data_IF_239177443406
#
_entry.id   IF_239177443406
#
_cell.length_a   1.000
_cell.length_b   1.000
_cell.length_c   1.000
_cell.angle_alpha   90.00
_cell.angle_beta   90.00
_cell.angle_gamma   90.00
#
_symmetry.space_group_name_H-M   'P 1'
#
loop_
_entity.id
_entity.type
_entity.pdbx_description
1 polymer ?
#
# COMPACT_ATOMS: atom_id res chain seq x y z
N UNK A 1 -28.02 23.83 -0.70
CA UNK A 1 -27.42 24.88 -0.67
C UNK A 1 -26.66 25.70 -2.19
N UNK A 2 -26.37 24.72 -3.12
CA UNK A 2 -26.42 24.81 -4.67
C UNK A 2 -27.63 25.38 -5.32
N UNK A 3 -29.09 24.47 -5.09
CA UNK A 3 -30.25 24.96 -5.47
C UNK A 3 -30.83 26.10 -4.69
N UNK A 4 -30.08 26.88 -3.86
CA UNK A 4 -30.42 27.74 -3.17
C UNK A 4 -29.76 28.54 -3.42
N UNK A 5 -28.45 29.16 -4.20
CA UNK A 5 -27.76 30.21 -4.58
C UNK A 5 -26.67 30.33 -3.59
N UNK A 6 -26.76 29.87 -2.30
CA UNK A 6 -26.02 30.63 -1.18
C UNK A 6 -24.58 30.70 -1.39
N UNK A 7 -24.07 31.60 -1.45
CA UNK A 7 -22.00 31.46 -1.65
C UNK A 7 -21.56 31.14 -0.58
N UNK A 8 -20.72 30.08 -0.82
CA UNK A 8 -19.24 30.06 0.14
C UNK A 8 -19.55 30.47 1.62
N UNK A 9 -18.92 31.42 0.78
CA UNK A 9 -19.31 33.02 2.11
C UNK A 9 -19.61 33.15 3.25
N UNK A 10 -21.30 32.85 2.61
CA UNK A 10 -22.52 33.07 3.18
C UNK A 10 -22.91 31.50 3.94
N UNK A 11 -22.06 30.39 3.41
CA UNK A 11 -22.47 29.03 4.36
C UNK A 11 -21.38 29.42 5.46
N UNK A 12 -19.90 29.40 5.08
CA UNK A 12 -19.73 30.19 6.43
C UNK A 12 -19.71 30.72 7.45
N UNK A 13 -20.18 32.35 7.23
CA UNK A 13 -20.86 33.14 7.75
C UNK A 13 -22.01 32.50 8.82
N UNK A 14 -22.99 31.93 8.41
CA UNK A 14 -23.97 31.09 9.06
C UNK A 14 -24.11 30.08 9.50
N UNK A 15 -23.03 29.11 9.54
CA UNK A 15 -22.42 28.02 10.01
C UNK A 15 -21.50 28.81 11.81
N UNK A 16 -21.17 29.61 11.19
CA UNK A 16 -20.36 30.63 12.31
C UNK A 16 -21.46 31.14 13.80
N UNK A 17 -22.36 31.78 13.14
CA UNK A 17 -22.98 32.40 13.94
C UNK A 17 -24.01 31.23 14.61
N UNK A 18 -24.17 30.25 13.91
CA UNK A 18 -25.69 29.21 14.46
C UNK A 18 -24.26 28.77 15.86
N UNK A 19 -23.21 28.65 15.79
CA UNK A 19 -22.82 28.35 17.23
C UNK A 19 -22.34 29.42 18.21
N UNK A 20 -23.40 30.72 17.63
CA UNK A 20 -23.59 31.23 18.87
C UNK A 20 -24.99 31.38 19.50
N UNK A 21 -25.90 30.79 19.07
CA UNK A 21 -27.07 30.08 19.51
C UNK A 21 -27.17 29.38 20.46
N UNK A 22 -28.16 28.96 21.27
CA UNK A 22 -28.33 28.08 22.15
C UNK A 22 -29.74 27.50 21.29
N UNK A 23 -29.96 26.26 21.39
CA UNK A 23 -31.07 25.11 21.26
C UNK A 23 -32.23 26.19 21.29
N UNK A 24 -32.29 26.58 22.67
CA UNK A 24 -33.76 27.45 22.72
C UNK A 24 -33.96 28.42 21.94
N UNK A 25 -32.69 28.94 21.66
CA UNK A 25 -32.75 30.65 20.71
C UNK A 25 -33.08 30.42 19.40
N UNK A 26 -32.65 29.10 18.59
CA UNK A 26 -32.53 28.69 17.36
C UNK A 26 -34.32 28.29 17.04
N UNK A 27 -34.78 28.29 17.91
CA UNK A 27 -36.33 27.55 18.17
C UNK A 27 -37.32 29.31 17.81
N UNK A 28 -36.88 29.83 18.14
CA UNK A 28 -37.26 31.36 18.14
C UNK A 28 -37.47 31.74 16.65
N UNK A 29 -36.08 31.03 16.25
CA UNK A 29 -36.02 31.91 14.56
C UNK A 29 -37.26 31.24 13.76
N UNK A 30 -37.58 32.31 12.91
CA UNK A 30 -38.53 31.82 11.92
C UNK A 30 -37.54 30.37 10.97
N UNK A 31 -38.75 29.62 10.25
CA UNK A 31 -38.57 27.82 10.19
C UNK A 31 -37.21 28.01 9.06
N UNK A 32 -37.61 29.25 8.21
CA UNK A 32 -36.23 29.65 6.89
C UNK A 32 -35.07 29.65 7.47
N UNK A 33 -35.01 30.95 8.52
CA UNK A 33 -34.34 31.27 8.86
C UNK A 33 -33.27 30.51 10.16
N UNK A 34 -34.05 29.81 10.57
CA UNK A 34 -33.47 28.61 11.32
C UNK A 34 -32.73 27.17 10.64
N UNK A 35 -33.20 26.94 9.07
CA UNK A 35 -32.93 26.30 8.36
C UNK A 35 -31.78 26.23 8.08
N UNK A 36 -31.01 27.61 7.47
CA UNK A 36 -29.90 28.28 6.98
C UNK A 36 -29.10 28.25 8.03
N UNK A 37 -28.94 28.03 8.74
CA UNK A 37 -27.90 28.13 10.09
C UNK A 37 -27.85 26.57 10.47
N UNK A 38 -28.65 25.77 10.85
CA UNK A 38 -28.24 23.98 10.47
C UNK A 38 -28.02 23.80 9.53
N UNK A 39 -28.27 23.92 8.31
CA UNK A 39 -27.71 23.65 7.35
C UNK A 39 -26.15 23.74 7.00
N UNK A 40 -25.99 25.01 7.14
CA UNK A 40 -24.75 25.93 6.74
C UNK A 40 -23.32 25.36 7.94
N UNK A 41 -24.22 25.09 9.12
CA UNK A 41 -23.39 24.43 10.13
C UNK A 41 -23.10 22.75 9.97
N UNK A 42 -24.03 22.36 9.46
CA UNK A 42 -23.92 20.56 9.55
C UNK A 42 -23.03 20.39 7.67
N UNK A 43 -23.25 21.48 6.86
CA UNK A 43 -22.40 21.52 5.57
C UNK A 43 -20.64 21.89 5.83
N UNK A 44 -20.45 22.68 6.42
CA UNK A 44 -19.08 22.99 7.18
C UNK A 44 -18.58 22.14 8.19
N UNK A 45 -19.55 21.26 8.69
CA UNK A 45 -19.25 20.48 9.89
C UNK A 45 -18.41 18.98 8.81
N UNK A 46 -19.20 18.86 7.81
CA UNK A 46 -19.55 17.27 6.90
C UNK A 46 -18.07 17.93 6.19
N UNK A 47 -17.64 19.15 5.87
CA UNK A 47 -16.55 19.43 5.13
C UNK A 47 -15.29 19.07 6.02
N UNK A 48 -15.36 19.53 7.27
CA UNK A 48 -14.23 19.41 7.87
C UNK A 48 -14.04 17.89 8.55
N UNK A 49 -14.71 16.81 8.56
CA UNK A 49 -14.77 15.81 8.92
C UNK A 49 -14.31 14.95 7.43
N UNK A 50 -15.00 15.35 6.45
CA UNK A 50 -14.15 14.69 5.50
C UNK A 50 -13.30 15.09 5.12
N UNK A 51 -12.64 16.35 5.00
CA UNK A 51 -11.48 16.10 5.04
C UNK A 51 -10.54 15.99 6.03
N UNK A 52 -10.46 15.79 7.31
CA UNK A 52 -10.20 15.02 8.33
C UNK A 52 -9.64 13.72 7.99
N UNK A 53 -10.87 12.88 7.62
CA UNK A 53 -11.05 11.74 7.39
C UNK A 53 -10.02 11.11 5.98
N UNK A 54 -9.50 12.00 5.19
CA UNK A 54 -8.93 12.67 3.53
C UNK A 54 -7.72 12.24 4.02
N UNK A 55 -7.44 13.16 4.78
CA UNK A 55 -5.98 13.56 5.78
C UNK A 55 -5.64 12.08 5.76
N UNK A 56 -6.32 12.00 6.80
CA UNK A 56 -5.77 10.68 7.44
C UNK A 56 -5.73 9.24 6.77
N UNK A 57 -6.80 9.10 5.69
CA UNK A 57 -6.14 8.09 4.58
C UNK A 57 -5.44 8.51 3.69
N UNK A 58 -4.98 9.30 3.37
CA UNK A 58 -3.56 9.97 2.63
C UNK A 58 -2.56 9.57 3.06
N UNK A 59 -2.28 10.16 4.68
CA UNK A 59 -1.24 9.98 5.29
C UNK A 59 -1.02 8.64 5.98
N UNK A 60 -1.89 7.72 6.03
CA UNK A 60 -2.29 6.26 5.98
C UNK A 60 -1.21 5.45 4.77
N UNK A 61 -1.60 5.58 3.74
CA UNK A 61 -1.16 5.08 2.43
C UNK A 61 0.36 5.60 2.85
N UNK A 62 0.85 6.81 2.38
CA UNK A 62 1.87 7.64 2.48
C UNK A 62 2.47 6.76 3.50
N UNK A 63 2.43 6.40 4.86
CA UNK A 63 3.53 5.48 5.74
C UNK A 63 3.34 4.23 5.20
N UNK A 64 2.62 3.17 4.67
CA UNK A 64 3.08 2.33 3.98
C UNK A 64 3.90 1.99 2.76
N UNK A 65 3.67 2.79 2.03
CA UNK A 65 4.85 3.07 0.86
C UNK A 65 6.35 3.71 1.14
N UNK A 66 6.26 4.72 2.49
CA UNK A 66 7.38 4.97 2.73
C UNK A 66 8.26 3.76 3.64
N UNK A 67 7.57 3.26 4.47
CA UNK A 67 7.86 1.78 4.60
C UNK A 67 7.90 0.99 4.14
N UNK A 68 7.46 0.43 3.23
CA UNK A 68 7.89 -0.20 1.49
C UNK A 68 9.33 0.12 1.46
N UNK A 69 9.36 1.00 0.78
CA UNK A 69 10.72 1.63 0.12
C UNK A 69 12.01 1.20 1.88
N UNK A 70 11.96 1.92 2.56
CA UNK A 70 12.86 1.95 3.36
C UNK A 70 12.95 0.03 3.76
N UNK A 71 11.80 -0.90 3.44
CA UNK A 71 12.30 -2.10 3.74
C UNK A 71 13.35 -3.04 2.52
N UNK A 72 12.77 -2.29 1.21
CA UNK A 72 13.64 -2.44 -0.02
C UNK A 72 14.46 -1.69 0.21
N UNK A 73 14.95 -0.71 0.56
CA UNK A 73 16.71 -0.50 0.59
C UNK A 73 17.49 -1.36 1.27
N UNK A 74 16.89 -1.30 2.92
CA UNK A 74 17.25 -2.75 3.92
C UNK A 74 17.83 -3.93 3.00
N UNK A 75 16.88 -4.92 2.46
CA UNK A 75 16.73 -5.75 1.57
C UNK A 75 17.77 -5.65 0.48
N UNK A 76 17.95 -4.93 -0.12
CA UNK A 76 18.47 -5.29 -1.13
C UNK A 76 20.23 -4.57 -0.78
N UNK A 77 20.58 -3.96 0.33
CA UNK A 77 21.78 -3.79 1.27
C UNK A 77 22.11 -4.79 2.11
N UNK A 78 21.05 -5.70 2.43
CA UNK A 78 21.83 -7.13 2.90
C UNK A 78 21.69 -7.74 1.68
N UNK A 79 20.96 -8.24 0.56
CA UNK A 79 21.50 -9.19 -0.14
C UNK A 79 22.74 -8.80 -1.43
N UNK A 80 23.00 -7.32 -1.57
CA UNK A 80 24.10 -6.82 -1.99
C UNK A 80 25.36 -7.73 -0.91
N UNK A 81 25.16 -7.51 0.26
CA UNK A 81 26.38 -7.86 0.96
C UNK A 81 26.36 -9.21 0.80
N UNK A 82 25.36 -10.28 0.54
CA UNK A 82 25.35 -11.57 0.71
C UNK A 82 26.08 -11.49 -0.82
N UNK A 83 26.05 -11.28 -2.13
CA UNK A 83 25.99 -11.55 -3.26
C UNK A 83 27.68 -11.13 -3.37
N UNK A 84 28.07 -9.96 -2.76
CA UNK A 84 29.48 -9.42 -2.35
C UNK A 84 30.20 -10.53 -1.58
N UNK A 85 29.61 -11.07 -1.10
CA UNK A 85 30.46 -12.30 0.12
C UNK A 85 30.45 -13.35 -1.03
N UNK A 86 29.39 -14.02 -1.61
CA UNK A 86 29.49 -15.09 -2.71
C UNK A 86 30.97 -14.50 -3.60
N UNK A 87 31.03 -13.45 -4.31
CA UNK A 87 31.86 -13.25 -5.33
C UNK A 87 32.78 -13.82 -4.98
N UNK A 88 33.54 -13.47 -3.67
CA UNK A 88 34.57 -13.82 -3.67
C UNK A 88 35.02 -15.56 -4.07
N UNK A 89 34.00 -16.23 -3.98
CA UNK A 89 33.76 -17.79 -4.63
C UNK A 89 34.02 -17.82 -5.72
N UNK A 90 33.69 -17.01 -6.72
CA UNK A 90 33.82 -17.02 -7.83
C UNK A 90 35.56 -17.46 -8.74
N UNK A 91 36.12 -16.87 -7.90
CA UNK A 91 37.83 -17.41 -8.36
C UNK A 91 38.18 -18.55 -8.11
N UNK A 92 37.51 -19.58 -7.36
CA UNK A 92 37.35 -20.65 -6.80
C UNK A 92 36.60 -21.44 -8.37
N UNK A 93 35.66 -21.41 -8.62
CA UNK A 93 35.18 -21.66 -9.75
C UNK A 93 35.52 -21.73 -10.76
N UNK A 94 36.49 -20.61 -11.34
CA UNK A 94 37.24 -20.24 -12.42
C UNK A 94 38.40 -21.23 -12.34
N UNK A 95 39.00 -21.30 -11.37
CA UNK A 95 39.92 -22.11 -11.35
C UNK A 95 39.54 -23.93 -11.45
N UNK A 96 38.79 -24.03 -10.53
CA UNK A 96 37.89 -25.66 -10.90
C UNK A 96 37.54 -25.58 -12.91
N UNK A 97 37.25 -24.61 -13.39
CA UNK A 97 37.15 -24.51 -14.87
C UNK A 97 38.05 -24.56 -15.69
N UNK A 98 39.05 -23.81 -15.28
CA UNK A 98 40.28 -23.90 -15.80
C UNK A 98 41.30 -25.05 -15.73
N UNK A 99 41.38 -25.78 -14.66
CA UNK A 99 41.92 -27.32 -14.41
C UNK A 99 41.28 -28.73 -15.14
N UNK A 100 39.66 -28.05 -15.10
CA UNK A 100 39.23 -29.04 -16.01
C UNK A 100 39.04 -28.89 -17.63
N UNK A 101 39.58 -27.86 -17.71
CA UNK A 101 39.53 -27.76 -19.58
C UNK A 101 40.34 -28.65 -20.71
N UNK A 102 41.32 -29.51 -19.41
CA UNK A 102 41.96 -30.57 -20.49
C UNK A 102 41.93 -31.93 -20.54
N UNK A 103 40.50 -32.07 -19.28
CA UNK A 103 39.69 -33.44 -19.30
C UNK A 103 39.04 -34.15 -20.45
N UNK A 104 38.80 -34.33 -21.28
CA UNK A 104 38.23 -34.85 -21.85
C UNK A 104 36.73 -35.75 -21.93
N UNK A 105 37.30 -36.52 -21.03
CA UNK A 105 36.70 -37.41 -20.18
C UNK A 105 35.72 -36.96 -19.19
N UNK A 106 35.65 -35.56 -18.58
CA UNK A 106 35.05 -35.00 -17.85
C UNK A 106 33.74 -34.98 -17.95
N UNK A 107 32.26 -35.74 -17.25
CA UNK A 107 30.98 -35.17 -17.52
C UNK A 107 30.40 -33.72 -17.33
N UNK A 108 29.91 -33.32 -17.94
CA UNK A 108 29.51 -32.03 -17.88
C UNK A 108 28.58 -32.13 -16.58
N UNK A 109 28.41 -32.54 -16.18
CA UNK A 109 27.09 -32.90 -14.83
C UNK A 109 28.23 -33.48 -13.57
N UNK A 110 29.10 -33.94 -14.15
CA UNK A 110 29.83 -33.58 -12.98
C UNK A 110 30.74 -32.75 -12.52
N UNK A 111 31.17 -31.72 -13.58
CA UNK A 111 31.74 -30.14 -13.16
C UNK A 111 31.24 -29.50 -12.75
N UNK A 112 29.77 -29.89 -13.26
CA UNK A 112 28.66 -28.62 -12.05
C UNK A 112 28.34 -29.17 -10.66
N UNK A 113 28.50 -29.91 -11.21
CA UNK A 113 28.24 -31.15 -9.24
C UNK A 113 29.78 -30.26 -7.80
N UNK A 114 30.57 -30.47 -8.85
CA UNK A 114 32.01 -29.85 -8.09
C UNK A 114 31.95 -28.13 -7.79
N UNK A 115 31.27 -27.16 -8.90
CA UNK A 115 31.17 -25.78 -8.84
C UNK A 115 29.93 -25.74 -7.62
N UNK A 116 28.94 -26.94 -7.75
CA UNK A 116 27.84 -26.53 -7.22
C UNK A 116 28.25 -26.15 -5.39
N UNK A 117 29.00 -26.98 -5.01
CA UNK A 117 29.59 -27.41 -3.80
C UNK A 117 30.26 -26.38 -3.16
N UNK A 118 30.70 -25.00 -4.34
CA UNK A 118 31.62 -23.79 -4.19
C UNK A 118 30.52 -22.70 -3.97
N UNK A 119 29.74 -22.78 -5.07
CA UNK A 119 28.56 -21.62 -5.44
C UNK A 119 27.31 -22.52 -5.59
N UNK A 120 26.33 -22.50 -4.84
CA UNK A 120 25.14 -23.15 -5.29
C UNK A 120 24.63 -22.27 -6.20
N UNK A 121 24.00 -23.48 -6.96
CA UNK A 121 23.23 -23.18 -7.80
C UNK A 121 22.20 -21.97 -8.00
N UNK A 122 21.44 -21.72 -6.48
CA UNK A 122 20.45 -20.55 -6.67
C UNK A 122 20.90 -19.54 -7.03
N UNK A 123 22.76 -19.33 -6.11
CA UNK A 123 23.57 -18.02 -6.41
C UNK A 123 24.33 -18.06 -7.74
N UNK A 124 24.55 -18.55 -8.35
CA UNK A 124 25.46 -18.51 -9.24
C UNK A 124 24.62 -17.58 -10.84
N UNK A 125 23.25 -17.73 -10.75
CA UNK A 125 23.03 -16.27 -11.47
C UNK A 125 22.24 -15.06 -11.00
N UNK A 126 22.28 -14.98 -9.61
CA UNK A 126 22.41 -13.65 -8.91
C UNK A 126 23.74 -13.37 -8.98
N UNK A 127 24.84 -13.73 -8.32
CA UNK A 127 26.47 -13.55 -8.56
C UNK A 127 27.15 -12.94 -10.02
N UNK A 128 26.30 -14.02 -11.10
CA UNK A 128 26.53 -13.59 -11.77
C UNK A 128 26.31 -12.24 -12.88
N UNK A 129 24.70 -11.89 -12.32
CA UNK A 129 23.69 -10.83 -12.97
C UNK A 129 24.90 -9.45 -11.97
N UNK A 130 24.79 -9.75 -10.76
CA UNK A 130 25.71 -8.88 -9.89
C UNK A 130 26.48 -8.52 -10.34
N UNK A 131 27.91 -9.42 -11.08
CA UNK A 131 29.10 -8.83 -11.23
C UNK A 131 29.03 -8.08 -12.54
N UNK A 132 27.34 -8.32 -13.16
CA UNK A 132 27.18 -7.75 -14.45
C UNK A 132 26.91 -6.45 -14.07
N UNK A 133 26.14 -5.97 -12.64
CA UNK A 133 26.10 -4.71 -12.31
C UNK A 133 25.41 -4.68 -12.40
N UNK A 134 23.66 -6.03 -12.76
CA UNK A 134 22.91 -5.45 -12.88
C UNK A 134 21.66 -4.79 -11.47
N UNK A 135 20.69 -4.08 -11.71
CA UNK A 135 19.89 -3.54 -10.00
C UNK A 135 19.07 -4.98 -9.44
N UNK A 136 19.26 -4.70 -8.79
CA UNK A 136 18.54 -5.88 -7.50
C UNK A 136 17.16 -5.53 -7.90
N UNK A 137 16.65 -6.05 -7.76
CA UNK A 137 14.67 -5.89 -8.43
C UNK A 137 14.21 -5.14 -7.14
N UNK A 138 14.43 -3.90 -6.66
CA UNK A 138 13.11 -3.13 -5.62
C UNK A 138 11.87 -3.52 -5.66
N UNK A 139 11.42 -3.51 -6.74
CA UNK A 139 10.01 -3.50 -7.08
C UNK A 139 9.57 -4.31 -5.89
N UNK A 140 10.48 -6.36 -6.45
CA UNK A 140 10.14 -7.22 -5.82
C UNK A 140 10.09 -7.46 -4.22
N UNK A 141 10.83 -6.50 -3.79
CA UNK A 141 10.92 -6.12 -1.70
C UNK A 141 9.76 -5.45 -2.13
N UNK A 142 9.21 -4.82 -2.39
CA UNK A 142 8.54 -3.57 -2.12
C UNK A 142 7.26 -4.66 -1.82
N UNK A 143 6.77 -5.59 -2.99
CA UNK A 143 5.77 -6.36 -2.92
C UNK A 143 5.86 -7.10 -1.85
N UNK A 144 6.89 -7.73 -1.24
CA UNK A 144 7.30 -9.04 -0.50
C UNK A 144 6.90 -7.58 1.13
N UNK A 145 7.14 -6.69 1.13
CA UNK A 145 6.60 -6.06 2.58
C UNK A 145 4.91 -5.77 2.50
N UNK A 146 4.36 -5.06 1.33
CA UNK A 146 3.28 -5.40 1.14
C UNK A 146 2.15 -6.99 1.20
N UNK A 147 2.89 -8.00 0.62
CA UNK A 147 2.45 -9.16 1.32
C UNK A 147 2.72 -9.41 2.49
N UNK A 148 3.30 -9.25 3.28
CA UNK A 148 4.05 -9.68 4.96
C UNK A 148 2.90 -8.67 5.88
N UNK A 149 2.49 -7.62 5.10
CA UNK A 149 2.15 -5.99 6.27
C UNK A 149 0.58 -6.49 5.63
N UNK A 150 0.02 -6.75 4.73
CA UNK A 150 -1.48 -6.76 4.04
C UNK A 150 -2.35 -7.12 5.42
N UNK A 151 -2.64 -7.72 6.38
CA UNK A 151 -3.57 -7.87 7.50
C UNK A 151 -3.25 -6.52 8.02
N UNK A 152 -1.99 -6.13 8.59
CA UNK A 152 -2.12 -4.76 9.50
C UNK A 152 -2.80 -3.35 8.45
N UNK A 153 -1.86 -3.37 7.07
CA UNK A 153 -2.46 -2.14 6.03
C UNK A 153 -4.09 -2.57 5.97
N UNK A 154 -4.64 -3.60 5.41
CA UNK A 154 -5.98 -3.67 5.90
C UNK A 154 -6.96 -3.11 7.04
N UNK A 155 -6.31 -3.69 7.82
CA UNK A 155 -7.13 -3.19 9.18
C UNK A 155 -6.74 -1.98 9.57
N UNK A 156 -5.71 -0.76 9.05
CA UNK A 156 -5.94 0.51 9.79
C UNK A 156 -6.42 0.98 8.24
N UNK A 157 -6.46 0.94 6.86
CA UNK A 157 -6.60 1.62 6.16
C UNK A 157 -8.28 1.41 5.76
N UNK A 158 -8.68 0.09 5.63
CA UNK A 158 -10.03 -0.43 5.07
C UNK A 158 -10.54 0.74 5.81
N UNK A 159 -11.36 1.12 6.55
CA UNK A 159 -12.51 1.74 7.78
C UNK A 159 -12.12 2.95 6.40
N UNK A 160 -11.11 4.07 6.54
CA UNK A 160 -10.93 5.26 5.76
C UNK A 160 -11.45 5.10 4.39
N UNK A 161 -11.05 4.18 3.86
CA UNK A 161 -11.55 3.44 2.32
C UNK A 161 -13.00 3.15 2.08
N UNK A 162 -13.60 2.65 2.74
CA UNK A 162 -14.93 2.34 2.90
C UNK A 162 -16.17 3.84 2.91
N UNK A 163 -15.31 4.71 3.95
CA UNK A 163 -16.22 5.36 4.26
C UNK A 163 -15.82 6.86 3.57
N UNK A 164 -14.42 7.06 2.80
CA UNK A 164 -14.29 7.91 1.67
C UNK A 164 -15.54 7.70 0.65
N UNK A 165 -15.88 8.55 -0.13
CA UNK A 165 -16.21 8.57 -1.55
C UNK A 165 -15.04 8.70 -2.39
N UNK A 166 -15.05 8.11 -3.85
CA UNK A 166 -14.26 8.17 -4.62
C UNK A 166 -14.31 8.78 -6.04
N UNK A 167 -14.21 10.31 -6.28
CA UNK A 167 -14.61 10.93 -7.95
C UNK A 167 -13.57 10.53 -8.58
N UNK A 168 -13.37 9.81 -9.18
CA UNK A 168 -12.73 9.47 -10.40
C UNK A 168 -12.79 9.57 -11.77
N UNK A 169 -11.87 10.91 -12.76
CA UNK A 169 -11.86 11.38 -13.84
C UNK A 169 -12.10 10.24 -14.97
N UNK A 170 -13.48 10.00 -15.72
CA UNK A 170 -13.53 9.01 -16.68
C UNK A 170 -12.53 8.54 -17.46
N UNK A 171 -11.23 9.69 -17.99
CA UNK A 171 -10.21 9.33 -18.34
C UNK A 171 -9.74 8.01 -17.89
N UNK A 172 -9.46 8.22 -16.50
CA UNK A 172 -8.95 6.98 -16.23
C UNK A 172 -9.57 5.85 -15.31
N UNK A 173 -10.12 5.27 -16.68
CA UNK A 173 -11.34 3.60 -16.31
C UNK A 173 -10.31 2.88 -15.43
N UNK A 174 -9.14 2.56 -15.72
CA UNK A 174 -8.44 1.44 -15.00
C UNK A 174 -8.12 1.35 -13.62
N UNK A 175 -7.92 2.74 -13.46
CA UNK A 175 -7.86 3.66 -11.47
C UNK A 175 -9.61 3.09 -11.23
N UNK A 176 -10.63 3.15 -11.76
CA UNK A 176 -11.94 3.08 -11.46
C UNK A 176 -11.73 1.97 -11.25
N UNK A 177 -11.98 0.97 -11.96
CA UNK A 177 -12.12 -0.84 -11.54
C UNK A 177 -11.29 -0.75 -10.52
N UNK A 178 -10.10 -0.57 -10.22
CA UNK A 178 -8.85 -0.71 -9.60
C UNK A 178 -9.69 -0.60 -7.99
N UNK A 179 -10.14 1.03 -7.75
CA UNK A 179 -11.43 1.28 -6.89
C UNK A 179 -12.25 0.41 -6.62
N UNK A 180 -13.10 -0.20 -7.61
CA UNK A 180 -14.14 -0.98 -7.45
C UNK A 180 -13.75 -2.16 -7.30
N UNK A 181 -13.18 -2.56 -7.56
CA UNK A 181 -12.59 -4.07 -7.24
C UNK A 181 -11.81 -4.06 -5.73
N UNK A 182 -11.04 -2.72 -5.15
CA UNK A 182 -10.79 -2.75 -3.66
C UNK A 182 -12.00 -2.86 -2.72
N UNK A 183 -12.94 -1.60 -3.23
CA UNK A 183 -14.42 -1.56 -2.44
C UNK A 183 -15.09 -3.11 -2.67
N UNK A 184 -14.79 -3.64 -3.38
CA UNK A 184 -15.46 -5.73 -3.49
C UNK A 184 -14.88 -6.36 -2.69
N UNK A 185 -13.44 -6.16 -2.69
CA UNK A 185 -12.31 -7.13 -1.88
C UNK A 185 -12.93 -6.42 -0.20
N UNK A 186 -13.09 -5.76 -0.18
CA UNK A 186 -13.19 -5.19 1.06
C UNK A 186 -14.32 -5.49 2.00
N UNK A 187 -15.76 -5.02 1.35
CA UNK A 187 -16.93 -5.09 1.52
C UNK A 187 -16.78 -7.09 1.36
N UNK A 188 -16.67 -8.14 0.85
CA UNK A 188 -16.96 -9.72 0.93
C UNK A 188 -15.65 -10.23 2.24
N UNK A 189 -14.84 -8.98 2.49
CA UNK A 189 -14.26 -9.74 3.42
C UNK A 189 -14.98 -9.39 4.94
N UNK A 190 -15.31 -8.99 5.04
CA UNK A 190 -16.87 -8.38 6.04
C UNK A 190 -17.47 -10.06 6.24
N UNK A 191 -18.01 -10.58 4.95
CA UNK A 191 -19.10 -11.90 4.89
C UNK A 191 -18.26 -13.13 5.76
N UNK A 192 -17.39 -12.77 5.37
CA UNK A 192 -16.30 -14.33 5.98
C UNK A 192 -15.87 -14.29 7.64
N UNK A 193 -15.82 -13.12 7.43
CA UNK A 193 -15.35 -12.46 9.17
C UNK A 193 -16.63 -11.96 10.38
N UNK A 194 -18.05 -12.20 9.87
CA UNK A 194 -18.82 -11.86 10.24
C UNK A 194 -19.60 -13.11 10.36
N UNK A 195 -19.09 -14.24 9.67
CA UNK A 195 -19.68 -15.61 10.04
C UNK A 195 -19.10 -16.33 11.78
N UNK A 196 -20.16 -16.45 12.49
CA UNK A 196 -19.88 -17.09 13.88
C UNK A 196 -19.27 -18.45 13.55
N UNK A 197 -18.17 -18.67 14.41
CA UNK A 197 -17.37 -19.68 14.25
C UNK A 197 -18.86 -21.11 14.56
N UNK A 198 -19.42 -21.02 13.57
CA UNK A 198 -20.20 -22.58 14.36
C UNK A 198 -19.36 -23.65 14.23
N UNK A 199 -18.98 -23.77 15.36
CA UNK A 199 -18.60 -25.11 15.68
C UNK A 199 -18.40 -26.55 14.59
N UNK A 200 -16.71 -26.51 14.73
CA UNK A 200 -16.70 -28.15 14.82
C UNK A 200 -16.95 -28.93 15.31
N UNK A 201 -17.92 -29.58 15.93
CA UNK A 201 -18.05 -30.73 16.52
C UNK A 201 -19.52 -31.29 15.58
N UNK A 202 -18.19 -32.55 14.83
CA UNK A 202 -18.72 -34.01 15.02
C UNK A 202 -17.68 -34.80 14.30
#
# INVERSE_FOLDING_TARGET
MEQAHISEGNIRFYSDMFQNYRTSQLKQFTPAKASIYIVSFLCQRYGHINDNLTNGFYRGIRKYEQSASQYSDTQIAKEANRLSKQIKKVSDVLHVLANSANDETMLAKALLKNIYKILPQSDLASVADFMAKVELDKKQFIWQYYRQNKVTIRRNLRRLFLTLEFEIDKAHFELANQIIAGSRYFCESLFWASQPKQAAKT
#
